data_IF_714350173119
#
_entry.id   IF_714350173119
#
_cell.length_a   1.000
_cell.length_b   1.000
_cell.length_c   1.000
_cell.angle_alpha   90.00
_cell.angle_beta   90.00
_cell.angle_gamma   90.00
#
_symmetry.space_group_name_H-M   'P 1'
#
loop_
_entity.id
_entity.type
_entity.pdbx_description
1 polymer ?
#
# COMPACT_ATOMS: atom_id res chain seq x y z
N UNK A 1 -13.01 -0.13 -7.77
CA UNK A 1 -12.30 -1.23 -8.06
C UNK A 1 -11.91 -1.97 -6.88
N UNK A 2 -11.28 -2.63 -7.12
CA UNK A 2 -11.09 -3.69 -6.21
C UNK A 2 -9.47 -3.63 -5.58
N UNK A 3 -9.65 -4.40 -4.51
CA UNK A 3 -7.99 -3.97 -3.95
C UNK A 3 -6.89 -4.91 -4.94
N UNK A 4 -7.59 -5.68 -5.69
CA UNK A 4 -6.63 -6.48 -6.19
C UNK A 4 -6.67 -5.42 -7.72
N UNK A 5 -7.74 -5.27 -8.15
CA UNK A 5 -7.04 -3.90 -9.18
C UNK A 5 -6.61 -2.96 -8.87
N UNK A 6 -6.24 -2.33 -7.64
CA UNK A 6 -5.44 -1.20 -7.50
C UNK A 6 -4.01 -1.59 -7.35
N UNK A 7 -3.87 -2.54 -6.55
CA UNK A 7 -2.44 -3.54 -6.42
C UNK A 7 -1.96 -3.51 -7.92
N UNK A 8 -2.68 -4.05 -8.52
CA UNK A 8 -1.54 -4.40 -10.05
C UNK A 8 -1.90 -2.91 -10.53
N UNK A 9 -2.91 -2.32 -10.52
CA UNK A 9 -2.38 -0.53 -11.23
C UNK A 9 -0.86 -0.49 -10.30
N UNK A 10 -0.93 0.09 -8.84
CA UNK A 10 0.59 0.19 -8.99
C UNK A 10 1.35 -0.67 -9.15
N UNK A 11 1.76 -1.88 -9.06
CA UNK A 11 2.71 -2.46 -9.57
C UNK A 11 2.68 -1.23 -11.04
N UNK A 12 1.57 -1.89 -12.13
CA UNK A 12 2.30 -1.40 -13.59
C UNK A 12 3.08 -0.29 -13.48
N UNK A 13 2.32 1.18 -12.80
CA UNK A 13 2.67 2.49 -12.64
C UNK A 13 4.13 2.63 -12.45
N UNK A 14 4.52 2.22 -11.03
CA UNK A 14 5.88 1.53 -10.44
C UNK A 14 7.04 0.96 -11.61
N UNK A 15 6.29 -0.34 -12.32
CA UNK A 15 7.39 -0.62 -13.26
C UNK A 15 7.68 0.37 -14.63
N UNK A 16 6.62 1.50 -14.72
CA UNK A 16 6.61 2.18 -16.21
C UNK A 16 7.55 3.67 -14.93
N UNK A 17 7.75 3.61 -14.05
CA UNK A 17 9.10 4.47 -13.35
C UNK A 17 7.60 6.05 -13.08
N UNK A 18 6.65 5.65 -12.68
CA UNK A 18 5.83 6.85 -12.25
C UNK A 18 5.49 6.56 -11.12
N UNK A 19 4.60 7.45 -10.39
CA UNK A 19 4.31 7.59 -9.05
C UNK A 19 3.07 7.68 -8.90
N UNK A 20 2.23 7.50 -8.02
CA UNK A 20 0.57 7.32 -7.40
C UNK A 20 0.38 7.45 -6.00
N UNK A 21 -0.74 8.13 -5.78
CA UNK A 21 -1.14 8.45 -4.75
C UNK A 21 -2.22 7.16 -3.73
N UNK A 22 -1.98 7.32 -2.71
CA UNK A 22 -2.95 6.37 -1.59
C UNK A 22 -2.86 6.83 -0.55
N UNK A 23 -4.26 6.35 -0.12
CA UNK A 23 -4.77 6.39 1.33
C UNK A 23 -4.98 5.25 1.90
N UNK A 24 -4.49 5.10 3.24
CA UNK A 24 -4.62 3.80 4.04
C UNK A 24 -4.66 4.08 5.60
N UNK A 25 -5.24 2.48 5.86
CA UNK A 25 -5.08 3.10 7.64
C UNK A 25 -3.73 2.76 7.92
N UNK A 26 -3.46 2.87 8.76
CA UNK A 26 -2.07 2.69 9.09
C UNK A 26 -2.27 1.55 11.01
N UNK A 27 -1.59 0.90 10.69
CA UNK A 27 -2.33 -0.34 11.84
C UNK A 27 -1.11 -1.09 12.14
N UNK A 28 -0.58 -1.37 13.34
CA UNK A 28 -0.02 -2.13 13.72
C UNK A 28 -0.15 -3.42 14.20
N UNK A 29 0.30 -4.83 13.97
CA UNK A 29 -0.07 -6.29 14.82
C UNK A 29 0.60 -6.22 16.11
N UNK A 30 2.16 -5.69 16.38
CA UNK A 30 2.40 -5.90 17.44
C UNK A 30 1.58 -5.15 18.59
N UNK A 31 0.97 -3.69 18.39
CA UNK A 31 0.28 -3.23 19.46
C UNK A 31 -1.43 -3.13 19.19
N UNK A 32 -1.51 -3.85 17.92
CA UNK A 32 -2.98 -4.37 17.79
C UNK A 32 -3.78 -2.58 17.95
N UNK A 33 -3.15 -2.22 16.88
CA UNK A 33 -4.02 -0.20 17.17
C UNK A 33 -4.07 -0.40 15.44
N UNK A 34 -5.29 0.81 15.42
CA UNK A 34 -4.88 1.86 14.30
C UNK A 34 -4.28 2.88 14.53
N UNK A 35 -3.84 3.88 13.90
CA UNK A 35 -3.03 4.79 13.93
C UNK A 35 -3.79 5.95 13.37
N UNK A 36 -4.84 5.95 12.83
CA UNK A 36 -5.35 7.18 11.54
C UNK A 36 -5.43 6.65 10.06
N UNK A 37 -5.62 7.41 9.70
CA UNK A 37 -5.58 7.35 7.79
C UNK A 37 -4.11 8.20 7.80
N UNK A 38 -3.53 7.96 6.98
CA UNK A 38 -2.51 8.30 5.75
C UNK A 38 -2.84 8.21 4.37
N UNK A 39 -2.12 9.34 4.16
CA UNK A 39 -2.13 9.82 2.99
C UNK A 39 -0.71 9.83 2.33
N UNK A 40 -0.49 9.39 1.37
CA UNK A 40 1.03 9.59 0.40
C UNK A 40 0.65 10.29 -1.20
N UNK A 41 1.23 11.58 -1.39
CA UNK A 41 0.67 12.01 -2.26
C UNK A 41 1.42 10.99 -3.88
N UNK A 42 3.14 11.10 -3.26
CA UNK A 42 3.63 10.28 -4.50
C UNK A 42 4.37 8.93 -4.06
N UNK A 43 3.87 7.84 -4.18
CA UNK A 43 4.02 6.33 -3.63
C UNK A 43 5.22 5.87 -4.69
N UNK A 44 5.69 5.00 -5.06
CA UNK A 44 6.55 4.29 -5.83
C UNK A 44 6.54 2.65 -5.24
N UNK A 45 6.13 1.55 -5.52
CA UNK A 45 6.36 0.40 -5.00
C UNK A 45 7.85 -0.20 -5.21
N UNK A 46 8.34 -0.30 -4.45
CA UNK A 46 9.83 -0.94 -3.96
C UNK A 46 9.74 -2.68 -4.09
N UNK A 47 11.13 -3.16 -4.24
CA UNK A 47 10.89 -5.11 -4.14
C UNK A 47 10.58 -5.33 -2.78
N UNK A 48 9.86 -6.60 -2.63
CA UNK A 48 8.55 -6.93 -1.59
C UNK A 48 9.67 -7.66 -0.86
N UNK A 49 9.72 -7.73 0.60
CA UNK A 49 10.58 -8.99 1.43
C UNK A 49 9.90 -9.89 0.95
N UNK A 50 10.87 -10.89 1.23
CA UNK A 50 10.59 -12.37 1.10
C UNK A 50 9.94 -13.07 2.65
N UNK A 51 9.23 -13.88 2.62
CA UNK A 51 8.37 -14.50 3.38
C UNK A 51 9.47 -14.91 4.59
N UNK A 52 10.84 -15.46 4.09
CA UNK A 52 11.48 -15.66 5.09
C UNK A 52 12.10 -14.81 6.32
N UNK A 53 12.06 -13.33 5.22
CA UNK A 53 12.18 -12.33 6.26
C UNK A 53 10.93 -11.56 6.98
N UNK A 54 9.67 -11.88 5.94
CA UNK A 54 8.47 -10.88 6.95
C UNK A 54 7.55 -12.39 6.78
N UNK A 55 6.83 -12.68 8.06
CA UNK A 55 6.05 -13.46 7.72
C UNK A 55 4.70 -12.96 6.67
N UNK A 56 4.28 -12.00 6.82
CA UNK A 56 3.36 -11.08 5.99
C UNK A 56 3.71 -10.37 5.35
N UNK A 57 4.82 -11.16 4.37
CA UNK A 57 5.44 -10.40 3.14
C UNK A 57 3.94 -10.24 1.95
N UNK A 58 3.57 -11.54 1.94
CA UNK A 58 2.23 -11.55 0.66
C UNK A 58 0.98 -10.78 1.54
N UNK A 59 0.85 -10.28 2.23
CA UNK A 59 -0.32 -9.16 2.63
C UNK A 59 0.03 -7.59 2.82
N UNK A 60 1.34 -7.52 2.15
CA UNK A 60 1.64 -6.59 2.04
C UNK A 60 2.68 -6.04 1.02
N UNK A 61 2.14 -4.41 0.50
CA UNK A 61 3.00 -4.16 -0.34
C UNK A 61 4.02 -2.82 0.46
N UNK A 62 5.26 -2.74 -0.03
CA UNK A 62 6.26 -2.09 0.45
C UNK A 62 6.65 -1.28 -1.05
N UNK A 63 6.41 0.53 -0.27
CA UNK A 63 6.82 1.62 -1.03
C UNK A 63 7.65 2.39 -0.39
N UNK A 64 7.90 3.33 -1.54
CA UNK A 64 8.94 4.83 -1.03
C UNK A 64 8.04 5.93 -1.17
N UNK A 65 7.83 6.77 -0.17
CA UNK A 65 7.54 8.16 -0.19
C UNK A 65 8.15 8.59 -1.07
N UNK A 66 7.83 9.28 -1.91
CA UNK A 66 9.25 10.10 -3.14
C UNK A 66 9.42 11.15 -2.53
N UNK A 67 8.58 11.98 -1.94
CA UNK A 67 8.65 13.07 -1.47
C UNK A 67 9.61 13.41 -0.18
N UNK A 68 9.98 12.54 0.75
CA UNK A 68 10.63 11.91 1.83
C UNK A 68 11.59 11.11 1.66
N UNK A 69 12.17 10.58 0.95
CA UNK A 69 12.60 9.36 0.10
C UNK A 69 12.40 7.95 1.37
N UNK A 70 11.60 7.73 2.36
CA UNK A 70 11.25 7.41 3.49
C UNK A 70 10.55 5.78 3.05
N UNK A 71 10.83 4.55 3.09
CA UNK A 71 10.50 3.25 2.89
C UNK A 71 9.65 2.76 3.74
N UNK A 72 8.16 2.47 3.14
CA UNK A 72 7.18 2.30 3.84
C UNK A 72 6.95 1.15 3.42
N UNK A 73 5.70 0.33 3.99
CA UNK A 73 4.50 -0.38 3.90
C UNK A 73 3.43 -0.16 4.34
N UNK A 74 2.51 -1.26 3.57
CA UNK A 74 1.06 -0.81 4.38
C UNK A 74 0.27 -2.38 4.06
N UNK A 75 -0.41 -3.02 4.78
CA UNK A 75 -1.45 -4.24 4.79
C UNK A 75 -2.43 -3.26 3.54
N UNK A 76 -2.78 -4.78 2.31
CA UNK A 76 -3.54 -4.94 1.33
C UNK A 76 -4.86 -4.45 2.04
N UNK A 77 -5.38 -4.83 3.11
CA UNK A 77 -6.77 -4.70 3.46
C UNK A 77 -6.92 -3.57 4.21
N UNK A 78 -5.53 -2.48 4.29
CA UNK A 78 -5.74 -1.57 5.04
C UNK A 78 -5.87 0.07 4.17
N UNK A 79 -5.63 -0.71 2.27
CA UNK A 79 -6.09 0.29 1.43
C UNK A 79 -7.59 0.68 1.30
N UNK A 80 -7.48 2.12 1.45
CA UNK A 80 -8.80 2.98 0.95
C UNK A 80 -8.59 3.27 -0.08
N UNK A 81 -7.94 4.00 -0.87
CA UNK A 81 -7.97 4.60 -2.21
C UNK A 81 -6.94 4.60 -2.36
N UNK A 82 -6.86 4.63 -4.14
CA UNK A 82 -5.75 4.78 -5.45
C UNK A 82 -6.28 6.18 -6.27
N UNK A 83 -5.31 6.96 -6.21
CA UNK A 83 -5.53 8.14 -7.49
C UNK A 83 -6.38 8.92 -6.77
N UNK A 84 -6.76 9.09 -5.54
CA UNK A 84 -8.25 9.73 -5.26
C UNK A 84 -9.34 9.24 -5.72
N UNK A 85 -8.99 7.52 -6.07
CA UNK A 85 -10.50 6.14 -6.59
C UNK A 85 -10.74 5.40 -5.15
N UNK A 86 -11.70 5.56 -4.62
CA UNK A 86 -12.72 4.82 -3.26
C UNK A 86 -12.01 3.33 -4.18
N UNK A 87 -11.77 2.38 -2.74
CA UNK A 87 -11.28 1.31 -3.34
C UNK A 87 -13.00 0.30 -3.02
N UNK A 88 -13.63 -0.69 -3.64
CA UNK A 88 -14.91 -1.44 -3.36
C UNK A 88 -14.32 -2.69 -2.65
N UNK A 89 -15.31 -2.50 -1.47
CA UNK A 89 -14.90 -3.53 -0.18
C UNK A 89 -16.20 -4.48 -1.01
N UNK A 90 -15.91 -5.93 -1.43
CA UNK A 90 -16.70 -6.89 -1.60
C UNK A 90 -17.73 -7.11 -0.37
N UNK A 91 -18.65 -7.17 0.16
CA UNK A 91 -19.46 -7.75 1.09
C UNK A 91 -19.83 -9.11 0.99
N UNK A 92 -19.22 -9.86 1.06
CA UNK A 92 -19.97 -11.13 0.98
C UNK A 92 -19.81 -12.59 1.83
#
# INVERSE_FOLDING_TARGET
>A
MTIYEAITEMRKISKAGGTFAITFMSYSIHRDQCHGIIEVNKARLRKRASTEHNQFAELQEYYVDVNTGEPRRFWHCCLLSLNGQSLTFIAK
#
